data_IF_367344517852
#
_entry.id   IF_367344517852
#
_cell.length_a   1.000
_cell.length_b   1.000
_cell.length_c   1.000
_cell.angle_alpha   90.00
_cell.angle_beta   90.00
_cell.angle_gamma   90.00
#
_symmetry.space_group_name_H-M   'P 1'
#
loop_
_entity.id
_entity.type
_entity.pdbx_description
1 polymer ?
#
# COMPACT_ATOMS: atom_id res chain seq x y z
N UNK A 1 7.21 18.08 -8.88
CA UNK A 1 7.72 16.06 -8.55
C UNK A 1 6.59 15.79 -7.77
N UNK A 2 6.37 14.69 -8.62
CA UNK A 2 5.36 13.71 -8.01
C UNK A 2 5.80 12.37 -7.01
N UNK A 3 5.05 12.38 -6.25
CA UNK A 3 5.41 11.89 -5.46
C UNK A 3 4.63 11.00 -5.25
N UNK A 4 4.84 9.29 -5.06
CA UNK A 4 3.89 8.22 -4.59
C UNK A 4 4.63 6.86 -3.82
N UNK A 5 3.98 7.72 -2.42
CA UNK A 5 4.28 7.20 -0.94
C UNK A 5 4.10 5.54 -1.06
N UNK A 6 5.30 4.95 -0.56
CA UNK A 6 5.08 3.10 -0.78
C UNK A 6 4.09 3.31 0.73
N UNK A 7 2.70 2.65 0.52
CA UNK A 7 1.96 2.14 1.97
C UNK A 7 2.56 1.29 2.41
N UNK A 8 3.70 0.40 2.47
CA UNK A 8 4.60 -0.85 2.95
C UNK A 8 5.58 -0.18 4.02
N UNK A 9 5.89 1.13 4.11
CA UNK A 9 6.61 1.69 4.63
C UNK A 9 5.89 2.41 5.95
N UNK A 10 4.50 2.35 5.82
CA UNK A 10 3.85 2.88 6.68
C UNK A 10 3.36 2.01 8.31
N UNK A 11 2.85 2.61 8.97
CA UNK A 11 1.83 1.69 9.68
C UNK A 11 1.18 0.25 9.75
N UNK A 12 1.35 -0.16 9.31
CA UNK A 12 0.48 -1.07 8.52
C UNK A 12 -0.73 -1.85 9.55
N UNK A 13 -0.20 -1.76 10.69
CA UNK A 13 -1.37 -2.01 11.69
C UNK A 13 -2.63 -0.83 11.71
N UNK A 14 -2.74 0.17 11.05
CA UNK A 14 -3.43 1.20 11.35
C UNK A 14 -3.52 1.62 9.16
N UNK A 15 -3.51 0.78 8.49
CA UNK A 15 -3.80 0.75 7.49
C UNK A 15 -4.74 1.87 6.58
N UNK A 16 -5.84 1.70 7.17
CA UNK A 16 -7.28 2.29 7.19
C UNK A 16 -6.83 3.85 7.65
N UNK A 17 -6.10 4.33 8.00
CA UNK A 17 -6.22 5.80 8.37
C UNK A 17 -4.52 6.34 7.27
N UNK A 18 -3.69 5.45 7.61
CA UNK A 18 -3.14 5.54 6.33
C UNK A 18 -3.35 5.96 5.06
N UNK A 19 -3.93 4.86 4.67
CA UNK A 19 -4.54 4.91 3.23
C UNK A 19 -5.67 6.71 2.98
N UNK A 20 -6.74 6.71 3.93
CA UNK A 20 -6.73 8.21 4.14
C UNK A 20 -6.04 9.49 3.94
N UNK A 21 -5.11 9.44 4.66
CA UNK A 21 -4.26 10.25 5.30
C UNK A 21 -3.38 10.58 3.68
N UNK A 22 -3.01 9.40 2.96
CA UNK A 22 -2.34 9.45 1.72
C UNK A 22 -2.92 9.93 0.38
N UNK A 23 -4.33 9.45 0.53
CA UNK A 23 -5.47 9.70 -0.93
C UNK A 23 -5.49 11.32 -0.72
N UNK A 24 -5.60 12.12 1.10
CA UNK A 24 -5.84 13.67 0.83
C UNK A 24 -4.66 13.80 0.01
N UNK A 25 -3.41 13.80 0.25
CA UNK A 25 -2.94 14.52 -0.14
C UNK A 25 -1.77 14.01 -1.16
N UNK A 26 -2.09 12.89 -1.77
CA UNK A 26 -1.17 12.15 -3.18
C UNK A 26 -2.59 11.75 -4.31
N UNK A 27 -2.32 12.08 -5.11
CA UNK A 27 -2.79 11.11 -6.27
C UNK A 27 -2.69 10.02 -6.28
N UNK A 28 -1.71 8.96 -6.33
CA UNK A 28 -1.14 7.71 -6.32
C UNK A 28 -0.70 6.99 -4.74
N UNK A 29 -0.71 6.09 -4.27
CA UNK A 29 0.03 5.08 -3.35
C UNK A 29 0.33 3.96 -4.12
N UNK A 30 1.82 3.54 -3.62
CA UNK A 30 2.33 2.73 -4.37
C UNK A 30 2.53 1.51 -3.30
N UNK A 31 2.02 0.38 -3.99
CA UNK A 31 1.17 -0.93 -3.30
C UNK A 31 2.80 -1.83 -4.06
N UNK A 32 3.44 -2.45 -3.08
CA UNK A 32 4.63 -3.45 -3.28
C UNK A 32 3.64 -4.74 -3.25
N UNK A 33 4.17 -5.59 -4.24
CA UNK A 33 3.57 -6.66 -4.10
C UNK A 33 4.47 -7.93 -4.28
N UNK A 34 5.64 -8.42 -3.61
CA UNK A 34 6.27 -9.04 -3.46
C UNK A 34 6.31 -10.85 -3.25
N UNK A 35 6.84 -11.49 -4.09
CA UNK A 35 6.48 -13.01 -3.64
C UNK A 35 7.45 -13.72 -2.58
N UNK A 36 8.99 -13.25 -2.92
CA UNK A 36 10.19 -13.66 -2.21
C UNK A 36 10.99 -14.46 -3.11
N UNK A 37 10.47 -15.11 -4.75
CA UNK A 37 11.13 -15.43 -5.56
C UNK A 37 11.75 -14.56 -6.18
N UNK A 38 11.26 -13.67 -6.81
CA UNK A 38 12.05 -12.65 -7.77
C UNK A 38 13.16 -11.47 -6.66
N UNK A 39 12.66 -11.37 -5.71
CA UNK A 39 13.15 -10.36 -4.45
C UNK A 39 13.51 -10.79 -3.39
N UNK A 40 14.53 -10.99 -2.46
CA UNK A 40 14.03 -11.78 -1.51
C UNK A 40 13.80 -10.76 -0.37
N UNK A 41 12.61 -10.55 -0.71
CA UNK A 41 11.76 -9.55 0.34
C UNK A 41 9.80 -10.42 0.23
N UNK A 42 9.40 -10.08 1.40
CA UNK A 42 7.86 -10.29 1.22
C UNK A 42 7.05 -9.14 1.85
N UNK A 43 6.36 -8.49 0.77
CA UNK A 43 5.33 -7.53 0.76
C UNK A 43 3.87 -7.72 1.19
N UNK A 44 3.08 -7.26 0.07
CA UNK A 44 1.50 -7.52 -0.10
C UNK A 44 1.24 -8.35 -0.93
N UNK A 45 0.26 -9.32 -0.26
CA UNK A 45 -0.28 -10.17 -1.31
C UNK A 45 -1.55 -9.64 -2.15
N UNK A 46 -2.04 -10.31 -3.19
CA UNK A 46 -3.26 -9.89 -4.01
C UNK A 46 -4.32 -10.14 -2.77
N UNK A 47 -4.38 -10.59 -1.82
CA UNK A 47 -5.12 -10.90 -0.99
C UNK A 47 -5.87 -9.67 -0.39
N UNK A 48 -4.35 -9.45 0.45
CA UNK A 48 -4.48 -7.96 1.03
C UNK A 48 -5.38 -6.69 -0.05
N UNK A 49 -4.70 -6.72 -0.83
CA UNK A 49 -4.98 -6.02 -2.25
C UNK A 49 -6.59 -5.56 -2.11
N UNK A 50 -7.07 -6.68 -2.67
CA UNK A 50 -8.36 -7.01 -3.19
C UNK A 50 -9.03 -6.83 -1.31
N UNK A 51 -8.63 -7.59 -0.70
CA UNK A 51 -9.53 -7.47 0.81
C UNK A 51 -9.27 -5.81 1.36
N UNK A 52 -8.53 -5.35 2.05
CA UNK A 52 -8.43 -4.47 2.24
C UNK A 52 -7.82 -3.24 1.98
N UNK A 53 -7.30 -2.89 1.18
CA UNK A 53 -6.48 -1.92 0.59
C UNK A 53 -7.63 -1.04 -0.48
N UNK A 54 -8.73 -2.43 -1.07
CA UNK A 54 -9.33 -1.43 -1.85
C UNK A 54 -10.30 -1.27 -1.67
N UNK A 55 -10.86 -1.54 -0.61
CA UNK A 55 -12.00 -1.11 0.68
C UNK A 55 -11.71 1.02 0.46
N UNK A 56 -10.27 1.24 0.46
CA UNK A 56 -9.79 2.14 1.09
C UNK A 56 -8.95 3.38 0.26
N UNK A 57 -9.04 2.70 -0.97
CA UNK A 57 -8.08 3.36 -2.28
C UNK A 57 -8.93 3.44 -3.61
N UNK A 58 -9.93 3.11 -3.75
CA UNK A 58 -10.80 2.88 -4.71
C UNK A 58 -12.42 3.24 -4.41
#
# INVERSE_FOLDING_TARGET
MKICPSIASGDVMNLQAQCLWLQEKYHHIHIDVEDGNYINNITFGMKAVRGSLRRHIL
#
